data_IF_704593623249
#
_entry.id   IF_704593623249
#
_cell.length_a   1.000
_cell.length_b   1.000
_cell.length_c   1.000
_cell.angle_alpha   90.00
_cell.angle_beta   90.00
_cell.angle_gamma   90.00
#
_symmetry.space_group_name_H-M   'P 1'
#
loop_
_entity.id
_entity.type
_entity.pdbx_description
1 polymer ?
#
# COMPACT_ATOMS: atom_id res chain seq x y z
N UNK A 1 -17.98 4.31 9.85
CA UNK A 1 -17.45 5.63 10.23
C UNK A 1 -15.90 5.76 11.38
N UNK A 2 -14.77 6.15 10.26
CA UNK A 2 -13.66 6.45 10.41
C UNK A 2 -13.04 6.49 12.03
N UNK A 3 -12.24 5.99 13.02
CA UNK A 3 -11.86 5.28 14.07
C UNK A 3 -11.63 7.48 14.53
N UNK A 4 -10.90 8.09 13.65
CA UNK A 4 -10.68 9.36 14.16
C UNK A 4 -11.97 10.38 14.36
N UNK A 5 -12.47 10.01 13.70
CA UNK A 5 -14.34 10.45 13.70
C UNK A 5 -15.05 10.57 15.61
N UNK A 6 -14.84 8.81 15.87
CA UNK A 6 -15.51 8.43 16.74
C UNK A 6 -14.71 9.42 17.76
N UNK A 7 -13.60 9.17 17.86
CA UNK A 7 -12.13 9.64 19.10
C UNK A 7 -12.44 11.13 18.93
N UNK A 8 -12.71 12.03 17.94
CA UNK A 8 -13.37 13.29 18.09
C UNK A 8 -14.57 13.61 18.88
N UNK A 9 -15.55 12.97 18.32
CA UNK A 9 -16.98 12.90 18.95
C UNK A 9 -16.99 12.33 20.69
N UNK A 10 -16.15 11.39 21.21
CA UNK A 10 -15.62 11.09 22.43
C UNK A 10 -14.98 12.12 22.83
N UNK A 11 -14.71 13.30 22.67
CA UNK A 11 -13.94 14.74 22.75
C UNK A 11 -12.46 14.45 22.89
N UNK A 12 -11.82 13.17 22.46
CA UNK A 12 -10.95 13.47 22.57
C UNK A 12 -9.55 14.44 21.54
N UNK A 13 -8.92 15.64 22.36
CA UNK A 13 -8.40 16.35 21.74
C UNK A 13 -6.77 15.59 20.82
N UNK A 14 -7.36 15.83 19.56
CA UNK A 14 -5.81 15.15 18.61
C UNK A 14 -5.27 16.49 18.58
N UNK A 15 -3.48 16.46 18.49
CA UNK A 15 -2.56 17.34 18.11
C UNK A 15 -2.88 18.00 16.91
N UNK A 16 -2.45 19.34 16.83
CA UNK A 16 -2.82 20.26 15.38
C UNK A 16 -1.57 19.26 14.61
N UNK A 17 -2.08 18.43 13.64
CA UNK A 17 -0.54 18.01 12.67
C UNK A 17 0.18 19.16 11.44
N UNK A 18 0.72 18.79 11.59
CA UNK A 18 1.71 19.65 10.25
C UNK A 18 2.00 19.36 9.49
N UNK A 19 1.77 19.75 8.28
CA UNK A 19 2.43 18.83 7.15
C UNK A 19 3.40 17.92 6.82
N UNK A 20 4.05 17.96 7.70
CA UNK A 20 5.20 16.98 8.14
C UNK A 20 5.02 16.09 8.59
N UNK A 21 3.90 16.07 9.55
CA UNK A 21 3.77 14.60 10.08
C UNK A 21 2.53 13.63 9.37
N UNK A 22 2.16 14.02 8.11
CA UNK A 22 1.46 13.47 7.19
C UNK A 22 1.83 13.28 5.70
N UNK A 23 3.95 13.54 5.87
CA UNK A 23 5.06 12.94 4.95
C UNK A 23 4.67 11.48 5.06
N UNK A 24 4.44 10.63 4.47
CA UNK A 24 4.79 9.22 4.56
C UNK A 24 5.76 9.02 3.57
N UNK A 25 6.94 8.52 3.46
CA UNK A 25 7.94 8.12 2.88
C UNK A 25 7.51 7.46 0.99
N UNK A 26 7.43 7.91 0.20
CA UNK A 26 7.56 7.35 -1.25
C UNK A 26 8.10 5.68 -1.07
N UNK A 27 7.62 4.88 -1.07
CA UNK A 27 8.26 3.54 -1.33
C UNK A 27 9.38 3.43 -2.71
N UNK A 28 10.18 3.45 -2.66
CA UNK A 28 10.92 2.83 -4.30
C UNK A 28 9.98 2.02 -5.09
N UNK A 29 10.01 2.69 -6.10
CA UNK A 29 8.92 2.33 -6.87
C UNK A 29 9.65 0.75 -7.87
N UNK A 30 8.96 -0.12 -8.20
CA UNK A 30 9.90 -1.74 -8.73
C UNK A 30 10.75 -1.76 -9.49
N UNK A 31 11.47 -2.29 -9.82
CA UNK A 31 12.24 -2.30 -10.99
C UNK A 31 11.76 -2.97 -12.39
N UNK A 32 12.38 -2.53 -13.05
CA UNK A 32 11.82 -3.39 -14.51
C UNK A 32 12.19 -5.16 -15.28
N UNK A 33 11.33 -5.59 -15.13
CA UNK A 33 11.53 -6.67 -15.61
C UNK A 33 11.51 -7.05 -16.73
N UNK A 34 12.48 -8.01 -17.97
CA UNK A 34 12.38 -7.92 -19.27
C UNK A 34 11.71 -9.43 -19.65
N UNK A 35 11.38 -9.75 -20.65
CA UNK A 35 10.74 -10.98 -21.11
C UNK A 35 10.64 -11.14 -22.43
N UNK A 36 9.97 -11.99 -22.91
CA UNK A 36 9.61 -12.07 -24.29
C UNK A 36 8.35 -12.73 -24.58
N UNK A 37 7.61 -12.75 -23.43
CA UNK A 37 6.04 -12.87 -23.78
C UNK A 37 5.72 -11.42 -22.97
N UNK A 38 4.45 -11.45 -22.96
CA UNK A 38 3.60 -10.51 -22.11
C UNK A 38 3.07 -11.19 -20.78
N UNK A 39 3.92 -10.63 -20.00
CA UNK A 39 3.29 -11.79 -18.21
C UNK A 39 2.06 -11.84 -18.17
N UNK A 40 0.68 -11.43 -18.80
CA UNK A 40 -0.18 -11.56 -18.47
C UNK A 40 -0.60 -12.42 -19.51
N UNK A 41 -1.16 -12.13 -20.44
CA UNK A 41 -1.27 -12.96 -21.91
C UNK A 41 -0.62 -13.88 -22.40
N UNK A 42 0.70 -13.89 -22.18
CA UNK A 42 2.16 -14.77 -22.92
C UNK A 42 2.00 -14.56 -24.59
N UNK A 43 1.60 -13.55 -24.56
CA UNK A 43 1.42 -13.34 -25.98
C UNK A 43 3.27 -13.05 -26.53
N UNK A 44 3.94 -13.85 -27.48
CA UNK A 44 5.26 -13.60 -27.84
C UNK A 44 5.32 -11.62 -28.09
N UNK A 45 6.51 -11.71 -27.66
CA UNK A 45 6.82 -9.82 -28.27
C UNK A 45 7.62 -9.81 -29.53
N UNK A 46 7.25 -8.72 -30.50
CA UNK A 46 7.98 -8.90 -31.89
C UNK A 46 7.84 -7.31 -32.51
N UNK A 47 8.79 -7.08 -33.24
CA UNK A 47 8.90 -5.85 -34.13
C UNK A 47 7.16 -4.97 -33.97
N UNK A 48 6.22 -6.09 -34.34
CA UNK A 48 4.87 -5.45 -34.35
C UNK A 48 4.45 -5.68 -32.82
N UNK A 49 4.15 -6.57 -32.20
CA UNK A 49 4.06 -6.54 -30.42
C UNK A 49 5.08 -6.21 -29.20
N UNK A 50 4.62 -4.39 -29.54
CA UNK A 50 5.95 -4.03 -28.52
C UNK A 50 6.00 -4.18 -27.18
N UNK A 51 6.96 -4.20 -26.22
CA UNK A 51 6.92 -4.27 -24.77
C UNK A 51 7.04 -3.13 -24.22
N UNK A 52 5.87 -3.05 -22.72
CA UNK A 52 5.33 -1.80 -22.15
C UNK A 52 5.18 -2.54 -20.22
N UNK A 53 6.23 -1.36 -19.90
CA UNK A 53 6.19 -2.03 -18.45
C UNK A 53 5.16 -1.33 -17.44
N UNK A 54 4.48 -2.12 -16.85
CA UNK A 54 3.86 -1.10 -15.58
C UNK A 54 4.63 -0.97 -14.84
N UNK A 55 4.52 0.22 -14.61
CA UNK A 55 4.68 1.49 -13.24
C UNK A 55 4.57 0.88 -11.90
N UNK A 56 3.13 0.39 -12.22
CA UNK A 56 3.11 -0.21 -10.27
C UNK A 56 3.12 -1.56 -9.93
N UNK A 57 4.32 -2.57 -11.15
CA UNK A 57 4.51 -3.45 -10.62
C UNK A 57 5.88 -4.53 -11.30
N UNK A 58 6.19 -2.91 -12.59
CA UNK A 58 7.52 -3.48 -12.76
C UNK A 58 7.59 -4.54 -14.29
N UNK A 59 6.55 -5.68 -13.87
CA UNK A 59 6.17 -6.42 -15.35
C UNK A 59 6.18 -5.88 -16.60
N UNK A 60 6.43 -6.55 -17.39
CA UNK A 60 6.69 -6.61 -18.92
C UNK A 60 4.97 -6.88 -19.82
N UNK A 61 4.28 -6.27 -20.44
CA UNK A 61 3.38 -6.37 -20.70
C UNK A 61 2.79 -6.01 -22.58
N UNK A 62 1.88 -6.64 -23.51
CA UNK A 62 1.69 -6.22 -24.28
C UNK A 62 0.50 -4.90 -24.21
N UNK A 63 0.24 -4.10 -25.45
CA UNK A 63 -0.11 -2.91 -25.32
C UNK A 63 -1.75 -3.30 -24.79
N UNK A 64 -2.54 -4.37 -25.23
CA UNK A 64 -3.48 -4.82 -24.50
C UNK A 64 -3.95 -4.96 -23.04
N UNK A 65 -2.78 -5.54 -22.46
CA UNK A 65 -2.74 -6.04 -21.42
C UNK A 65 -2.39 -4.68 -20.61
N UNK A 66 -1.97 -3.40 -20.73
CA UNK A 66 -1.70 -2.63 -19.78
C UNK A 66 -1.63 -1.16 -20.38
N UNK A 67 -3.03 -1.15 -21.09
CA UNK A 67 -3.85 0.08 -21.91
C UNK A 67 -4.32 1.29 -21.38
N UNK A 68 -4.38 1.26 -19.36
CA UNK A 68 -4.68 1.76 -18.84
C UNK A 68 -3.62 2.37 -18.00
N UNK A 69 -3.97 4.06 -17.37
CA UNK A 69 -3.25 5.32 -16.64
C UNK A 69 -3.59 5.26 -15.11
N UNK A 70 -2.91 4.88 -14.63
CA UNK A 70 -3.31 5.71 -13.05
C UNK A 70 -2.08 6.43 -12.39
N UNK A 71 -2.43 7.02 -11.27
CA UNK A 71 -1.42 7.54 -10.41
C UNK A 71 -1.36 6.97 -9.42
N UNK A 72 0.02 6.77 -9.03
CA UNK A 72 0.46 6.08 -8.11
C UNK A 72 1.21 6.78 -6.58
N UNK A 73 0.54 7.39 -5.55
CA UNK A 73 1.03 8.53 -4.79
C UNK A 73 1.91 7.87 -3.63
N UNK A 74 1.92 6.35 -3.50
CA UNK A 74 2.90 5.35 -3.06
C UNK A 74 4.18 5.69 -3.69
N UNK A 75 4.36 5.63 -4.59
CA UNK A 75 5.24 5.60 -5.01
C UNK A 75 6.02 7.51 -5.78
N UNK A 76 5.00 8.02 -5.34
CA UNK A 76 5.61 9.44 -5.50
C UNK A 76 4.96 10.34 -6.77
N UNK A 77 4.08 9.47 -7.41
CA UNK A 77 3.88 9.67 -9.09
C UNK A 77 2.46 10.05 -9.35
N UNK A 78 2.65 11.41 -8.97
CA UNK A 78 0.78 12.22 -9.29
C UNK A 78 0.66 12.38 -10.50
N UNK A 79 1.53 11.84 -11.38
CA UNK A 79 0.90 12.06 -12.85
C UNK A 79 0.52 10.37 -13.14
N UNK A 80 -0.68 10.85 -14.09
CA UNK A 80 -0.90 9.72 -14.82
C UNK A 80 0.04 8.80 -15.67
N UNK A 81 0.04 7.55 -15.11
CA UNK A 81 1.52 6.10 -15.31
C UNK A 81 0.21 5.13 -16.03
N UNK A 82 0.90 4.24 -17.16
CA UNK A 82 0.54 3.22 -17.50
C UNK A 82 0.99 2.22 -16.55
N UNK A 83 0.04 1.68 -16.40
CA UNK A 83 -0.33 0.31 -15.37
C UNK A 83 -1.34 -0.92 -15.82
N UNK A 84 -0.98 -1.74 -15.74
CA UNK A 84 -1.29 -3.19 -15.96
C UNK A 84 -2.71 -3.21 -15.68
N UNK A 85 -3.60 -4.36 -16.27
CA UNK A 85 -4.87 -4.40 -15.61
C UNK A 85 -5.38 -4.36 -14.16
N UNK A 86 -4.19 -5.32 -13.43
CA UNK A 86 -4.57 -6.38 -12.52
C UNK A 86 -4.00 -5.36 -11.11
N UNK A 87 -3.05 -4.10 -11.63
CA UNK A 87 -2.71 -3.06 -10.94
C UNK A 87 -3.46 -1.91 -11.07
N UNK A 88 -4.47 -1.32 -12.42
CA UNK A 88 -5.36 -0.63 -11.92
C UNK A 88 -6.55 -0.84 -11.91
N UNK A 89 -7.23 -1.78 -11.42
CA UNK A 89 -8.22 -2.24 -10.34
C UNK A 89 -7.71 -2.18 -8.63
N UNK A 90 -6.26 -2.78 -8.18
CA UNK A 90 -5.71 -2.08 -7.41
C UNK A 90 -6.06 -0.96 -7.23
N UNK A 91 -5.44 0.08 -7.98
CA UNK A 91 -5.51 1.60 -7.55
C UNK A 91 -6.42 1.92 -8.09
N UNK A 92 -7.14 2.05 -8.60
CA UNK A 92 -8.92 2.56 -8.80
C UNK A 92 -9.70 2.25 -7.87
N UNK A 93 -9.74 1.10 -7.16
CA UNK A 93 -10.45 1.00 -6.18
C UNK A 93 -10.15 1.41 -4.79
N UNK A 94 -11.25 2.47 -4.26
CA UNK A 94 -10.93 3.42 -2.90
C UNK A 94 -10.31 2.28 -2.22
N UNK A 95 -9.92 2.47 -1.34
CA UNK A 95 -9.69 2.00 0.11
C UNK A 95 -10.84 1.14 0.92
N UNK A 96 -11.41 -0.14 0.28
CA UNK A 96 -12.00 -0.84 0.59
C UNK A 96 -11.68 -1.10 2.57
N UNK A 97 -12.67 -0.65 3.51
CA UNK A 97 -12.23 -0.50 4.78
C UNK A 97 -11.09 -2.21 5.25
N UNK A 98 -10.05 -1.38 5.49
CA UNK A 98 -9.42 -2.70 5.95
C UNK A 98 -9.47 -3.44 6.70
N UNK A 99 -8.92 -5.09 5.98
CA UNK A 99 -9.26 -6.62 6.14
C UNK A 99 -8.49 -6.35 7.56
N UNK A 100 -9.65 -6.81 8.67
CA UNK A 100 -9.10 -7.09 9.87
C UNK A 100 -7.88 -7.77 9.84
N UNK A 101 -6.86 -7.32 10.54
CA UNK A 101 -5.55 -7.78 11.06
C UNK A 101 -6.64 -7.97 12.56
N UNK A 102 -6.28 -9.74 12.72
CA UNK A 102 -6.44 -10.25 13.95
C UNK A 102 -5.32 -9.89 14.94
N UNK A 103 -5.82 -8.88 15.81
CA UNK A 103 -4.12 -8.90 16.92
C UNK A 103 -4.54 -10.47 17.93
N UNK A 104 -3.40 -10.99 17.56
CA UNK A 104 -3.79 -11.76 19.36
C UNK A 104 -3.61 -11.10 20.39
N UNK A 105 -3.75 -11.19 21.13
CA UNK A 105 -3.45 -10.61 22.87
C UNK A 105 -2.80 -10.98 23.66
N UNK A 106 -1.76 -11.13 23.64
CA UNK A 106 -0.80 -11.63 24.54
C UNK A 106 -0.16 -10.25 25.56
N UNK A 107 -1.78 -9.62 26.48
CA UNK A 107 -1.31 -8.91 28.11
C UNK A 107 -0.90 -9.53 28.77
N UNK A 108 0.30 -9.40 29.02
CA UNK A 108 1.01 -8.71 30.51
C UNK A 108 2.00 -9.54 31.02
N UNK A 109 3.13 -8.80 31.35
CA UNK A 109 3.48 -9.02 32.31
C UNK A 109 4.73 -7.37 32.31
N UNK A 110 4.59 -6.75 32.47
CA UNK A 110 5.52 -5.84 33.54
C UNK A 110 4.69 -4.23 34.55
N UNK A 111 4.88 -4.95 35.85
CA UNK A 111 4.65 -3.85 36.78
C UNK A 111 5.87 -4.17 37.94
N UNK A 112 6.03 -3.37 39.11
CA UNK A 112 7.10 -3.34 39.76
C UNK A 112 6.94 -3.95 40.88
N UNK A 113 7.84 -4.87 41.36
CA UNK A 113 7.72 -5.70 42.50
C UNK A 113 7.79 -4.88 43.99
N UNK A 114 7.18 -4.96 45.03
CA UNK A 114 7.48 -4.62 46.12
C UNK A 114 7.92 -5.46 47.44
N UNK A 115 8.67 -5.32 48.24
CA UNK A 115 8.93 -6.26 49.40
C UNK A 115 8.11 -6.89 50.57
N UNK A 116 7.79 -8.24 50.60
CA UNK A 116 7.06 -8.74 51.91
C UNK A 116 8.39 -9.34 52.97
N UNK A 117 7.83 -8.14 53.82
CA UNK A 117 7.81 -8.46 55.52
C UNK A 117 7.44 -9.58 56.03
N UNK A 118 8.40 -10.66 56.53
CA UNK A 118 7.78 -11.81 57.34
C UNK A 118 7.68 -11.70 58.52
N UNK A 119 6.62 -11.97 59.01
CA UNK A 119 6.55 -12.20 60.54
C UNK A 119 4.92 -12.88 60.57
N UNK A 120 4.97 -13.45 62.20
CA UNK A 120 5.92 -14.54 62.74
C UNK A 120 5.71 -16.17 62.15
#
# INVERSE_FOLDING_TARGET
MDTVNILKAEGYKFPTLKESDAMFSADTAPEWADGEVCHRCRVPFSLMVRRHHCRACGQVFCQQCSSKTSTLPKFGIEKEVRVCDACYDKVSRPPASSTKLEIVDTSNDYGPTQPQVRTP
#
